data_IF_190616233878
#
_entry.id   IF_190616233878
#
_cell.length_a   1.000
_cell.length_b   1.000
_cell.length_c   1.000
_cell.angle_alpha   90.00
_cell.angle_beta   90.00
_cell.angle_gamma   90.00
#
_symmetry.space_group_name_H-M   'P 1'
#
loop_
_entity.id
_entity.type
_entity.pdbx_description
1 polymer ?
#
# COMPACT_ATOMS: atom_id res chain seq x y z
N UNK A 1 -4.72 21.76 -3.69
CA UNK A 1 -4.63 20.69 -2.59
C UNK A 1 -3.65 19.98 -2.81
N UNK A 2 -2.76 19.08 -1.77
CA UNK A 2 -1.66 18.39 -1.86
C UNK A 2 -1.99 17.26 -0.64
N UNK A 3 -1.54 16.35 -0.92
CA UNK A 3 -1.73 15.05 0.30
C UNK A 3 -0.29 14.63 0.36
N UNK A 4 -0.02 14.23 1.56
CA UNK A 4 0.89 13.18 1.70
C UNK A 4 0.85 11.89 2.56
N UNK A 5 1.77 10.88 3.01
CA UNK A 5 1.62 9.62 3.71
C UNK A 5 3.16 9.01 4.09
N UNK A 6 3.15 8.97 5.25
CA UNK A 6 4.66 8.26 5.24
C UNK A 6 4.58 7.12 5.07
N UNK A 7 6.20 6.90 4.54
CA UNK A 7 6.86 6.23 3.70
C UNK A 7 6.39 4.91 4.78
N UNK A 8 6.15 4.61 6.08
CA UNK A 8 5.81 3.20 6.92
C UNK A 8 4.63 3.14 6.72
N UNK A 9 3.75 4.34 6.93
CA UNK A 9 2.32 4.22 7.05
C UNK A 9 1.70 3.97 5.66
N UNK A 10 2.28 3.92 4.49
CA UNK A 10 2.06 3.09 3.48
C UNK A 10 2.30 1.81 2.65
N UNK A 11 3.88 1.59 3.99
CA UNK A 11 3.92 0.15 3.75
C UNK A 11 3.49 -0.58 4.81
N UNK A 12 2.71 -0.45 5.61
CA UNK A 12 2.27 -0.96 6.24
C UNK A 12 0.34 -1.36 5.72
N UNK A 13 -0.07 -0.68 4.96
CA UNK A 13 -1.17 -0.66 4.45
C UNK A 13 -1.06 -1.47 3.25
N UNK A 14 0.59 -1.50 2.41
CA UNK A 14 0.55 -2.61 1.68
C UNK A 14 0.72 -3.85 2.18
N UNK A 15 1.56 -3.90 3.09
CA UNK A 15 1.76 -5.34 3.96
C UNK A 15 0.44 -5.98 4.37
N UNK A 16 -0.27 -5.30 5.21
CA UNK A 16 -2.19 -5.92 5.55
C UNK A 16 -2.89 -5.94 4.26
N UNK A 17 -2.83 -5.43 3.09
CA UNK A 17 -3.56 -5.63 1.69
C UNK A 17 -2.34 -6.83 1.17
N UNK A 18 -1.90 -7.03 1.26
CA UNK A 18 -0.88 -8.16 0.65
C UNK A 18 -1.19 -9.60 1.52
N UNK A 19 -1.66 -9.58 2.12
CA UNK A 19 -1.84 -10.66 3.29
C UNK A 19 -3.01 -11.10 3.36
N UNK A 20 -3.88 -10.10 2.74
CA UNK A 20 -5.48 -10.53 2.11
C UNK A 20 -5.46 -11.15 1.62
N UNK A 21 -6.42 -12.01 1.29
CA UNK A 21 -6.75 -12.84 0.25
C UNK A 21 -8.09 -12.42 -0.65
N UNK A 22 -8.50 -11.35 -0.36
CA UNK A 22 -9.44 -10.83 -1.48
C UNK A 22 -9.21 -9.22 -1.08
N UNK A 23 -10.09 -8.43 -1.80
CA UNK A 23 -9.99 -6.96 -2.03
C UNK A 23 -10.20 -6.64 -0.41
N UNK A 24 -9.37 -5.88 0.39
CA UNK A 24 -9.05 -5.24 1.75
C UNK A 24 -9.65 -3.26 1.32
N UNK A 25 -10.05 -3.39 2.52
CA UNK A 25 -10.84 -1.72 2.79
C UNK A 25 -9.95 -1.25 4.70
N UNK A 26 -10.27 -0.23 5.12
CA UNK A 26 -10.04 1.00 6.10
C UNK A 26 -10.05 1.96 5.78
N UNK A 27 -10.00 2.68 7.60
CA UNK A 27 -9.98 4.30 7.44
C UNK A 27 -8.42 4.83 7.49
N UNK A 28 -8.23 6.34 6.57
CA UNK A 28 -6.84 6.67 6.90
C UNK A 28 -7.61 7.96 7.90
N UNK A 29 -6.48 8.23 8.73
CA UNK A 29 -6.27 8.47 9.83
C UNK A 29 -5.12 9.56 9.65
N UNK A 30 -5.45 11.01 10.26
CA UNK A 30 -4.21 11.75 9.89
C UNK A 30 -4.87 13.31 10.60
N UNK A 31 -4.50 14.76 9.50
CA UNK A 31 -5.16 15.88 9.75
C UNK A 31 -5.30 16.64 8.21
N UNK A 32 -5.79 17.55 7.84
CA UNK A 32 -5.80 18.42 7.01
C UNK A 32 -5.43 19.79 7.48
N UNK A 33 -4.55 20.68 7.40
CA UNK A 33 -4.07 21.70 7.49
C UNK A 33 -4.22 22.84 6.38
N UNK A 34 -4.24 23.53 6.54
CA UNK A 34 -4.38 24.85 4.92
C UNK A 34 -3.08 25.73 5.63
N UNK A 35 -1.82 25.64 4.47
CA UNK A 35 -0.91 26.44 4.17
C UNK A 35 -0.76 27.62 3.41
N UNK A 36 -0.35 28.68 3.77
CA UNK A 36 -0.45 29.90 3.45
C UNK A 36 0.63 30.28 2.21
N UNK A 37 1.03 29.95 1.11
CA UNK A 37 2.26 30.22 0.13
C UNK A 37 1.89 31.49 -0.39
N UNK A 38 2.72 32.01 0.26
CA UNK A 38 3.23 33.68 -0.45
C UNK A 38 3.65 33.60 -1.42
N UNK A 39 3.50 33.62 -3.06
CA UNK A 39 3.99 33.58 -4.18
C UNK A 39 4.13 35.23 -4.50
N UNK A 40 5.24 35.94 -4.71
CA UNK A 40 6.25 37.06 -4.84
C UNK A 40 6.22 37.01 -6.51
N UNK A 41 5.79 37.85 -7.72
CA UNK A 41 6.61 37.75 -8.96
C UNK A 41 7.26 38.94 -9.24
N UNK A 42 8.10 38.46 -10.09
CA UNK A 42 9.26 39.71 -10.48
C UNK A 42 8.29 41.08 -11.07
N UNK A 43 7.15 40.63 -11.20
CA UNK A 43 6.55 42.40 -11.71
C UNK A 43 5.88 42.79 -10.29
N UNK A 44 6.26 42.58 -9.28
CA UNK A 44 6.24 42.87 -7.70
C UNK A 44 4.66 42.71 -7.39
N UNK A 45 4.01 41.83 -7.89
CA UNK A 45 2.57 41.12 -7.83
C UNK A 45 2.90 40.36 -6.28
N UNK A 46 2.39 40.28 -5.43
CA UNK A 46 2.25 39.05 -4.69
C UNK A 46 0.78 38.52 -4.52
N UNK A 47 0.61 37.52 -4.72
CA UNK A 47 -0.66 36.30 -4.70
C UNK A 47 -0.09 35.64 -3.48
N UNK A 48 -1.72 35.76 -2.63
CA UNK A 48 -1.53 34.53 -1.66
C UNK A 48 -2.26 33.56 -2.04
N UNK A 49 -1.79 32.40 -1.71
CA UNK A 49 -3.05 30.96 -2.25
C UNK A 49 -3.03 29.86 -0.92
N UNK A 50 -3.80 29.93 -0.47
CA UNK A 50 -4.13 28.44 0.87
C UNK A 50 -4.12 27.49 0.27
N UNK A 51 -3.12 26.31 -0.20
CA UNK A 51 -2.85 25.53 -0.14
C UNK A 51 -3.35 24.23 1.27
N UNK A 52 -4.20 23.60 1.14
CA UNK A 52 -4.99 22.18 1.55
C UNK A 52 -4.09 21.06 1.37
N UNK A 53 -3.85 21.00 2.52
CA UNK A 53 -2.30 20.00 2.39
C UNK A 53 -3.59 18.67 3.55
N UNK A 54 -3.21 17.36 2.93
CA UNK A 54 -3.92 15.98 3.50
C UNK A 54 -2.90 15.43 3.79
N UNK A 55 -2.53 15.21 5.53
CA UNK A 55 -1.32 14.69 6.32
C UNK A 55 -2.03 13.04 6.78
N UNK A 56 -1.48 11.93 5.93
CA UNK A 56 -2.07 10.63 6.43
C UNK A 56 -1.17 10.11 7.25
N UNK A 57 -1.22 10.46 8.56
CA UNK A 57 -0.70 9.74 9.78
C UNK A 57 -0.50 8.40 10.06
N UNK A 58 -1.98 7.85 9.99
CA UNK A 58 -1.92 6.27 10.60
C UNK A 58 -2.71 5.54 9.60
N UNK A 59 -3.52 4.34 9.62
CA UNK A 59 -4.62 4.27 8.93
C UNK A 59 -5.27 3.13 10.11
N UNK A 60 -6.71 2.29 9.67
CA UNK A 60 -7.29 1.54 10.27
C UNK A 60 -7.64 0.45 9.60
N UNK A 61 -7.20 -0.86 9.66
CA UNK A 61 -8.10 -1.86 8.54
C UNK A 61 -9.24 -2.68 8.73
N UNK A 62 -10.17 -2.67 8.07
CA UNK A 62 -11.23 -3.46 8.28
C UNK A 62 -11.40 -4.79 8.26
N UNK A 63 -11.40 -5.41 9.33
CA UNK A 63 -11.31 -7.03 9.18
C UNK A 63 -11.79 -8.05 8.32
N UNK A 64 -12.96 -7.16 7.91
CA UNK A 64 -13.71 -7.94 6.47
C UNK A 64 -14.35 -6.74 5.85
N UNK A 65 -14.64 -6.76 4.43
CA UNK A 65 -15.53 -6.75 3.34
C UNK A 65 -17.33 -6.37 4.36
N UNK A 66 -17.40 -5.38 3.84
CA UNK A 66 -18.72 -4.94 4.65
C UNK A 66 -19.00 -5.02 6.04
N UNK A 67 -18.23 -4.43 6.74
CA UNK A 67 -18.09 -4.39 7.95
C UNK A 67 -18.84 -3.50 8.72
N UNK A 68 -19.09 -2.13 7.50
CA UNK A 68 -19.80 -0.70 8.28
C UNK A 68 -20.63 -0.32 7.42
N UNK A 69 -21.09 -1.62 6.05
CA UNK A 69 -21.93 -0.79 4.99
C UNK A 69 -22.95 -2.38 4.79
N UNK A 70 -23.96 -2.24 4.39
CA UNK A 70 -24.66 -3.57 3.69
C UNK A 70 -24.71 -3.96 2.43
N UNK A 71 -25.37 -4.95 1.65
CA UNK A 71 -25.01 -5.47 0.48
C UNK A 71 -25.72 -3.79 -0.53
N UNK A 72 -26.28 -3.32 -0.36
CA UNK A 72 -26.85 -2.12 -0.94
C UNK A 72 -26.28 -1.01 -0.97
N UNK A 73 -25.07 -0.95 -0.27
CA UNK A 73 -24.06 0.05 0.01
C UNK A 73 -24.40 0.91 1.17
N UNK A 74 -25.35 0.71 1.79
CA UNK A 74 -25.77 1.51 2.74
C UNK A 74 -25.00 1.56 4.17
N UNK A 75 -24.49 2.76 4.41
CA UNK A 75 -23.66 2.92 5.67
C UNK A 75 -24.06 2.59 6.92
N UNK A 76 -23.69 1.73 7.64
CA UNK A 76 -24.23 1.64 9.48
C UNK A 76 -23.32 1.82 10.40
N UNK A 77 -24.33 3.19 11.12
CA UNK A 77 -23.15 3.93 12.30
C UNK A 77 -22.71 3.38 13.24
N UNK A 78 -23.54 2.34 13.73
CA UNK A 78 -22.73 1.41 14.90
C UNK A 78 -21.71 0.88 15.00
N UNK A 79 -21.83 -0.15 13.61
CA UNK A 79 -20.81 -0.45 13.07
C UNK A 79 -19.34 0.46 12.78
N UNK A 80 -19.26 1.47 12.01
CA UNK A 80 -18.70 2.12 12.03
C UNK A 80 -18.13 3.33 13.14
N UNK A 81 -18.91 3.14 14.29
CA UNK A 81 -18.67 3.27 15.69
C UNK A 81 -17.59 2.62 16.34
N UNK A 82 -18.30 1.04 16.27
CA UNK A 82 -17.53 0.38 16.76
C UNK A 82 -15.61 -0.02 16.38
N UNK A 83 -15.71 -0.20 15.16
CA UNK A 83 -14.65 0.05 14.38
C UNK A 83 -13.56 1.40 14.42
N UNK A 84 -13.75 2.54 14.67
CA UNK A 84 -13.21 3.84 14.84
C UNK A 84 -12.83 3.79 16.07
N UNK A 85 -14.30 3.70 16.98
CA UNK A 85 -14.24 4.25 18.31
C UNK A 85 -13.87 5.77 18.40
N UNK A 86 -12.77 5.98 19.44
CA UNK A 86 -12.61 7.50 19.53
C UNK A 86 -11.78 8.07 18.47
N UNK A 87 -11.06 7.42 17.76
CA UNK A 87 -10.75 8.28 16.65
C UNK A 87 -11.45 8.26 15.48
N UNK A 88 -12.85 8.29 14.85
CA UNK A 88 -13.48 8.67 14.33
C UNK A 88 -13.35 10.31 14.46
N UNK A 89 -12.89 10.87 15.22
CA UNK A 89 -12.44 12.52 14.63
C UNK A 89 -11.24 12.79 14.19
N UNK A 90 -10.28 11.61 13.54
CA UNK A 90 -9.41 11.74 13.29
C UNK A 90 -9.03 11.19 11.55
N UNK A 91 -10.63 10.60 11.39
CA UNK A 91 -10.86 10.34 10.16
C UNK A 91 -10.91 11.45 9.09
N UNK A 92 -9.76 11.65 7.74
CA UNK A 92 -9.62 12.63 7.20
C UNK A 92 -9.74 11.84 5.62
N UNK A 93 -9.75 10.56 5.30
CA UNK A 93 -10.46 9.59 4.04
C UNK A 93 -10.80 8.05 4.85
N UNK A 94 -10.52 7.48 3.33
CA UNK A 94 -10.18 6.16 3.30
C UNK A 94 -9.86 5.16 2.56
N UNK A 95 -9.96 4.30 2.37
CA UNK A 95 -8.69 3.31 1.52
C UNK A 95 -9.65 2.08 0.67
N UNK A 96 -9.51 1.70 0.06
CA UNK A 96 -9.48 0.06 -0.48
C UNK A 96 -8.26 -0.30 -1.69
N UNK A 97 -8.03 -1.19 -1.73
CA UNK A 97 -7.10 -2.36 -2.17
C UNK A 97 -7.88 -3.20 -3.29
N UNK A 98 -7.31 -3.59 -4.48
CA UNK A 98 -8.33 -4.88 -5.08
C UNK A 98 -7.12 -5.81 -5.73
N UNK A 99 -7.19 -6.23 -6.54
CA UNK A 99 -6.25 -7.07 -7.43
C UNK A 99 -6.81 -7.37 -8.98
N UNK A 100 -5.83 -7.05 -9.41
CA UNK A 100 -5.93 -6.82 -11.43
C UNK A 100 -7.48 -5.69 -11.49
N UNK A 101 -7.24 -4.99 -11.24
CA UNK A 101 -8.89 -3.83 -11.82
C UNK A 101 -8.41 -2.50 -11.97
N UNK A 102 -8.82 -1.55 -12.71
CA UNK A 102 -8.44 -0.60 -12.97
C UNK A 102 -8.82 0.69 -12.23
N UNK A 103 -8.16 1.63 -12.05
CA UNK A 103 -7.74 2.91 -11.05
C UNK A 103 -8.84 3.80 -11.57
N UNK A 104 -10.27 3.50 -11.38
CA UNK A 104 -11.20 4.24 -11.32
C UNK A 104 -12.42 3.72 -10.26
N UNK A 105 -12.89 4.54 -9.38
CA UNK A 105 -13.82 4.43 -8.46
C UNK A 105 -15.26 3.66 -8.68
N UNK A 106 -15.83 2.88 -8.46
CA UNK A 106 -17.26 1.73 -9.01
C UNK A 106 -17.95 2.37 -8.29
N UNK A 107 -19.38 2.02 -9.02
CA UNK A 107 -20.34 2.42 -8.60
C UNK A 107 -20.80 2.33 -6.70
N UNK A 108 -20.08 1.08 -6.00
CA UNK A 108 -20.30 1.24 -4.52
C UNK A 108 -19.76 2.31 -3.90
N UNK A 109 -18.89 2.37 -4.46
CA UNK A 109 -17.61 3.24 -3.54
C UNK A 109 -18.11 4.93 -3.92
N UNK A 110 -18.52 5.25 -4.95
CA UNK A 110 -19.01 6.46 -4.85
C UNK A 110 -20.46 7.04 -4.18
N UNK A 111 -21.46 5.50 -4.10
CA UNK A 111 -22.29 5.52 -2.81
C UNK A 111 -21.37 5.90 -1.71
N UNK A 112 -21.15 4.62 -1.17
CA UNK A 112 -20.66 4.73 0.01
C UNK A 112 -19.66 5.80 0.49
N UNK A 113 -18.69 6.41 -0.34
CA UNK A 113 -17.75 7.82 -0.23
C UNK A 113 -18.60 8.67 0.23
N UNK A 114 -19.91 8.81 -0.40
CA UNK A 114 -21.22 10.05 -0.17
C UNK A 114 -21.66 10.12 1.07
N UNK A 115 -22.12 8.51 1.70
CA UNK A 115 -22.39 8.44 2.98
C UNK A 115 -21.12 8.57 3.86
N UNK A 116 -20.32 8.09 3.60
CA UNK A 116 -19.11 8.32 4.60
C UNK A 116 -18.98 10.08 4.94
N UNK A 117 -18.49 10.94 4.13
CA UNK A 117 -18.82 12.29 4.19
C UNK A 117 -20.04 13.29 4.86
N UNK A 118 -20.96 12.42 4.71
CA UNK A 118 -22.08 12.83 5.53
C UNK A 118 -21.99 12.31 7.26
N UNK A 119 -21.66 11.08 7.28
CA UNK A 119 -21.70 10.66 8.49
C UNK A 119 -20.75 11.10 9.29
N UNK A 120 -19.48 10.73 8.75
CA UNK A 120 -18.23 11.65 9.60
C UNK A 120 -18.34 12.47 10.29
N UNK A 121 -18.72 13.78 8.97
CA UNK A 121 -18.90 15.34 8.94
C UNK A 121 -17.65 15.60 8.21
N UNK A 122 -17.62 15.26 7.43
CA UNK A 122 -15.93 15.60 6.50
C UNK A 122 -16.46 15.97 5.23
N UNK A 123 -16.52 16.78 4.91
CA UNK A 123 -16.95 17.31 3.28
C UNK A 123 -16.10 17.00 2.11
N UNK A 124 -14.72 17.03 2.83
CA UNK A 124 -12.90 16.91 2.34
C UNK A 124 -12.65 15.42 2.24
N UNK A 125 -13.57 14.89 2.28
CA UNK A 125 -13.35 13.04 2.45
C UNK A 125 -12.79 13.04 1.11
N UNK A 126 -10.73 12.31 1.89
CA UNK A 126 -10.24 11.46 0.45
C UNK A 126 -10.01 10.19 0.27
N UNK A 127 -9.99 9.58 -0.87
CA UNK A 127 -10.45 8.04 -0.77
C UNK A 127 -8.90 7.93 -1.89
N UNK A 128 -8.53 6.63 -1.34
CA UNK A 128 -7.06 5.92 -1.71
C UNK A 128 -7.71 4.80 -2.23
N UNK A 129 -7.25 4.56 -3.71
CA UNK A 129 -7.51 2.59 -4.45
C UNK A 129 -5.84 2.61 -4.25
N UNK A 130 -5.93 1.34 -3.95
CA UNK A 130 -4.85 0.92 -4.88
C UNK A 130 -5.52 -0.52 -5.79
N UNK A 131 -4.67 -0.65 -6.74
CA UNK A 131 -4.88 -1.81 -7.62
C UNK A 131 -3.47 -2.46 -7.80
N UNK A 132 -3.08 -4.12 -7.18
CA UNK A 132 -2.43 -4.83 -7.70
C UNK A 132 -2.44 -5.48 -8.98
N UNK A 133 -1.21 -5.26 -9.69
CA UNK A 133 -1.29 -6.17 -10.97
C UNK A 133 -0.17 -7.29 -11.10
N UNK A 134 -0.14 -8.15 -11.71
CA UNK A 134 0.79 -8.85 -12.38
C UNK A 134 0.77 -9.23 -13.75
N UNK A 135 2.24 -9.48 -14.23
CA UNK A 135 2.55 -9.94 -15.46
C UNK A 135 1.93 -11.81 -15.63
N UNK A 136 1.35 -11.80 -16.38
CA UNK A 136 1.35 -13.46 -17.05
C UNK A 136 2.10 -14.08 -16.07
N UNK A 137 3.01 -14.42 -16.16
CA UNK A 137 4.07 -15.20 -15.25
C UNK A 137 4.55 -14.58 -14.46
N UNK A 138 3.62 -14.16 -13.59
CA UNK A 138 4.06 -13.15 -12.17
C UNK A 138 5.31 -13.12 -11.54
N UNK A 139 6.41 -12.82 -12.96
CA UNK A 139 7.64 -12.10 -12.28
C UNK A 139 7.82 -10.73 -12.18
N UNK A 140 6.88 -9.61 -12.48
CA UNK A 140 7.21 -8.21 -12.25
C UNK A 140 5.16 -8.34 -11.81
N UNK A 141 5.63 -7.52 -10.81
CA UNK A 141 4.00 -6.77 -9.66
C UNK A 141 4.05 -5.44 -9.75
N UNK A 142 3.31 -4.89 -10.12
CA UNK A 142 2.65 -3.56 -10.08
C UNK A 142 1.96 -2.77 -8.86
N UNK A 143 2.10 -1.86 -8.08
CA UNK A 143 1.16 -1.63 -7.43
C UNK A 143 1.25 -0.28 -7.46
N UNK A 144 -0.14 0.00 -8.18
CA UNK A 144 -1.18 1.25 -8.41
C UNK A 144 -1.29 1.81 -7.57
N UNK A 145 -1.52 3.36 -7.10
CA UNK A 145 -2.30 3.76 -6.04
C UNK A 145 -2.61 5.25 -7.26
N UNK A 146 -3.97 5.77 -6.34
CA UNK A 146 -4.56 7.00 -6.65
C UNK A 146 -5.44 8.04 -5.66
N UNK A 147 -4.96 9.04 -5.27
CA UNK A 147 -5.91 9.37 -4.22
C UNK A 147 -6.81 10.38 -4.78
N UNK A 148 -8.52 9.78 -4.84
CA UNK A 148 -9.30 10.74 -4.71
C UNK A 148 -9.58 12.14 -3.96
N UNK A 149 -10.16 13.63 -4.44
CA UNK A 149 -10.62 13.67 -3.78
C UNK A 149 -12.90 13.74 -4.90
N UNK A 150 -13.38 13.26 -4.46
CA UNK A 150 -14.48 13.18 -5.03
C UNK A 150 -15.35 14.47 -4.83
N UNK A 151 -15.35 15.62 -5.48
CA UNK A 151 -15.77 16.43 -5.37
C UNK A 151 -17.02 17.05 -5.17
N UNK A 152 -18.08 17.85 -4.85
CA UNK A 152 -19.29 18.77 -5.13
C UNK A 152 -19.63 18.64 -6.36
N UNK A 153 -18.89 18.32 -7.73
CA UNK A 153 -19.12 18.26 -9.24
C UNK A 153 -18.93 16.93 -9.83
N UNK A 154 -19.45 16.95 -10.75
CA UNK A 154 -19.28 15.42 -11.16
C UNK A 154 -17.76 15.03 -11.60
N UNK A 155 -17.27 15.48 -11.12
CA UNK A 155 -15.53 15.07 -11.42
C UNK A 155 -14.71 14.76 -10.21
N UNK A 156 -14.50 13.13 -10.18
CA UNK A 156 -13.42 12.53 -9.29
C UNK A 156 -12.12 12.97 -9.32
N UNK A 157 -11.85 13.95 -8.96
CA UNK A 157 -10.54 15.09 -8.97
C UNK A 157 -9.20 13.81 -8.33
N UNK A 158 -8.14 13.65 -8.87
CA UNK A 158 -7.30 13.18 -8.71
C UNK A 158 -6.35 14.14 -7.90
N UNK A 159 -5.64 13.65 -6.89
CA UNK A 159 -4.26 14.36 -6.08
C UNK A 159 -3.43 13.80 -6.51
N UNK A 160 -2.35 14.56 -6.01
CA UNK A 160 -0.88 13.84 -5.83
C UNK A 160 -0.29 13.54 -4.85
N UNK A 161 0.16 12.42 -4.27
CA UNK A 161 0.21 11.83 -2.72
C UNK A 161 1.70 11.79 -3.06
N UNK A 162 2.33 12.44 -1.77
CA UNK A 162 3.84 11.96 -1.95
C UNK A 162 4.21 11.49 -0.57
N UNK A 163 5.30 10.94 -0.82
CA UNK A 163 6.07 9.60 0.17
C UNK A 163 7.33 10.48 0.59
N UNK A 164 6.87 11.28 1.51
CA UNK A 164 8.49 12.32 2.00
C UNK A 164 9.38 10.63 2.42
N UNK A 165 10.94 11.24 1.94
CA UNK A 165 12.15 10.07 2.11
C UNK A 165 13.20 11.09 2.47
N UNK A 166 14.05 10.86 3.46
CA UNK A 166 15.35 11.36 3.38
C UNK A 166 16.16 12.08 1.98
N UNK A 167 16.18 11.36 1.00
CA UNK A 167 16.70 11.51 -0.10
C UNK A 167 16.84 12.84 -0.83
N UNK A 168 15.57 13.69 -0.71
CA UNK A 168 15.57 14.99 -1.07
C UNK A 168 16.26 15.52 -0.22
N UNK A 169 17.01 15.46 0.76
CA UNK A 169 17.58 16.41 1.82
C UNK A 169 19.04 16.07 2.31
N UNK A 170 19.82 15.39 0.91
CA UNK A 170 21.53 15.07 1.05
C UNK A 170 22.10 15.57 0.59
N UNK A 171 21.92 17.21 1.64
CA UNK A 171 23.27 17.87 1.54
C UNK A 171 24.64 17.72 2.58
N UNK A 172 25.13 16.41 2.52
CA UNK A 172 26.45 15.67 2.87
C UNK A 172 27.60 16.73 2.67
N UNK A 173 27.71 17.73 1.82
CA UNK A 173 29.43 18.72 1.80
C UNK A 173 29.88 18.84 2.68
N UNK A 174 30.71 17.78 3.35
CA UNK A 174 31.36 18.36 4.87
C UNK A 174 32.70 18.52 4.05
N UNK A 175 33.13 20.07 4.37
CA UNK A 175 34.28 21.12 4.05
C UNK A 175 35.12 20.48 4.61
N UNK A 176 36.06 19.61 3.90
CA UNK A 176 37.66 19.22 4.59
C UNK A 176 38.48 20.10 4.75
N UNK A 177 38.57 21.30 3.72
CA UNK A 177 39.43 22.04 4.17
C UNK A 177 38.75 23.69 3.94
N UNK A 178 39.85 24.66 4.31
CA UNK A 178 39.07 26.14 4.19
C UNK A 178 40.66 27.18 4.11
N UNK A 179 40.64 28.22 2.70
CA UNK A 179 42.05 28.49 2.36
C UNK A 179 42.56 29.43 3.92
N UNK A 180 43.75 29.36 3.99
CA UNK A 180 44.09 29.71 5.55
C UNK A 180 43.85 31.08 5.61
N UNK A 181 43.08 32.03 6.33
CA UNK A 181 42.96 33.55 6.56
C UNK A 181 44.33 34.38 7.47
N UNK A 182 45.19 34.65 7.01
CA UNK A 182 46.64 35.58 7.70
C UNK A 182 45.75 36.44 8.47
N UNK A 183 45.04 36.92 8.60
CA UNK A 183 44.53 37.89 9.48
C UNK A 183 44.49 37.51 11.03
N UNK A 184 45.20 38.48 11.74
CA UNK A 184 45.29 38.22 12.83
C UNK A 184 43.89 38.78 13.87
N UNK A 185 43.27 39.64 12.67
CA UNK A 185 41.47 40.14 13.39
C UNK A 185 40.73 38.96 13.24
N UNK A 186 40.94 38.86 12.22
CA UNK A 186 39.93 37.61 11.91
C UNK A 186 39.83 36.56 12.96
N UNK A 187 41.59 35.97 13.27
CA UNK A 187 41.93 34.85 14.19
C UNK A 187 41.72 35.34 15.33
N UNK A 188 41.54 36.78 16.29
CA UNK A 188 41.28 37.04 17.33
C UNK A 188 39.75 36.77 17.31
N UNK A 189 38.68 37.78 16.27
CA UNK A 189 37.21 37.36 16.94
C UNK A 189 36.49 36.13 16.76
N UNK A 190 37.34 35.07 15.90
CA UNK A 190 36.61 33.54 15.65
C UNK A 190 36.90 33.14 17.51
N UNK A 191 38.77 33.27 18.07
CA UNK A 191 38.55 32.63 19.20
C UNK A 191 38.03 32.99 20.41
N UNK A 192 37.16 34.51 20.06
CA UNK A 192 36.49 35.43 21.61
C UNK A 192 35.00 34.76 21.72
N UNK A 193 34.57 34.78 20.13
CA UNK A 193 33.23 34.36 19.80
C UNK A 193 32.66 33.01 20.27
N UNK A 194 34.34 32.33 19.58
CA UNK A 194 33.97 30.51 19.07
C UNK A 194 33.34 29.98 20.28
N UNK A 195 34.29 30.70 21.63
CA UNK A 195 33.55 29.82 22.85
C UNK A 195 32.19 29.41 23.67
N UNK A 196 31.36 29.89 22.55
CA UNK A 196 29.84 29.78 22.53
C UNK A 196 29.60 28.39 22.00
N UNK A 197 30.36 27.88 20.99
CA UNK A 197 29.92 26.85 20.24
C UNK A 197 30.87 25.82 20.29
N UNK A 198 32.26 25.84 20.56
CA UNK A 198 33.02 24.85 21.34
C UNK A 198 33.19 24.70 22.35
N UNK A 199 33.52 23.82 23.06
CA UNK A 199 33.82 22.77 24.48
C UNK A 199 35.47 23.34 24.40
N UNK A 200 35.77 22.61 25.63
CA UNK A 200 36.99 22.42 26.34
C UNK A 200 37.62 21.64 25.29
N UNK A 201 37.32 20.81 24.56
CA UNK A 201 37.74 19.43 23.87
C UNK A 201 38.25 20.01 22.69
N UNK A 202 37.32 21.34 21.85
CA UNK A 202 37.70 21.76 20.81
C UNK A 202 36.17 21.34 20.35
N UNK A 203 35.24 20.25 20.64
CA UNK A 203 34.30 19.55 19.41
C UNK A 203 32.96 20.78 19.74
N UNK A 204 32.26 20.42 18.75
CA UNK A 204 30.94 21.28 18.97
C UNK A 204 30.29 20.85 19.68
N UNK A 205 29.32 21.94 20.78
CA UNK A 205 28.52 21.40 21.71
C UNK A 205 27.28 21.04 21.11
N UNK A 206 26.92 21.17 19.75
CA UNK A 206 25.76 21.14 19.17
C UNK A 206 25.24 19.63 18.37
N UNK A 207 27.07 18.80 18.09
CA UNK A 207 26.80 17.63 17.90
C UNK A 207 26.96 16.77 18.95
N UNK A 208 27.21 17.29 19.52
CA UNK A 208 26.96 16.06 21.81
C UNK A 208 25.38 16.14 21.68
N UNK A 209 25.03 17.35 21.04
CA UNK A 209 23.92 17.63 21.70
C UNK A 209 22.64 16.97 20.88
N UNK A 210 23.18 16.93 19.70
CA UNK A 210 22.07 16.40 18.72
C UNK A 210 22.23 15.08 18.65
N UNK A 211 23.65 13.92 19.05
CA UNK A 211 24.00 12.56 19.27
C UNK A 211 23.26 12.33 20.45
N UNK A 212 23.01 13.26 21.26
CA UNK A 212 22.58 13.08 22.80
C UNK A 212 20.82 12.78 22.22
N UNK A 213 20.28 13.33 22.14
CA UNK A 213 18.76 13.40 21.16
C UNK A 213 18.53 12.10 20.27
N UNK A 214 19.46 11.56 19.70
CA UNK A 214 19.49 10.91 18.51
C UNK A 214 19.47 9.57 19.52
N UNK A 215 20.24 9.52 20.16
CA UNK A 215 20.64 7.91 21.34
C UNK A 215 18.91 8.28 22.00
N UNK A 216 19.00 8.83 22.61
CA UNK A 216 17.71 8.93 23.52
C UNK A 216 16.30 8.13 22.40
N UNK A 217 16.17 8.87 21.45
CA UNK A 217 14.78 8.72 20.62
C UNK A 217 15.58 6.96 20.08
N UNK A 218 16.54 6.70 19.98
CA UNK A 218 16.81 4.92 19.26
C UNK A 218 16.54 4.33 20.73
N UNK A 219 16.94 4.45 21.95
CA UNK A 219 17.05 3.70 22.68
C UNK A 219 15.17 3.55 22.97
N UNK A 220 14.52 4.07 22.70
CA UNK A 220 12.84 4.58 22.85
C UNK A 220 12.22 3.64 21.53
N UNK A 221 12.53 3.90 20.53
CA UNK A 221 12.88 2.86 19.08
C UNK A 221 12.87 1.56 19.44
N UNK A 222 13.79 0.66 20.33
CA UNK A 222 14.36 -0.02 20.45
C UNK A 222 13.09 -1.02 21.27
N UNK A 223 12.88 0.20 22.63
CA UNK A 223 12.05 -0.48 23.49
C UNK A 223 10.36 -0.96 23.22
N UNK A 224 10.15 0.15 22.19
CA UNK A 224 8.90 0.09 21.54
C UNK A 224 8.77 -1.07 20.81
N UNK A 225 10.07 -1.63 19.93
CA UNK A 225 10.48 -2.92 19.08
C UNK A 225 9.96 -4.02 19.47
N UNK A 226 10.41 -4.18 21.03
CA UNK A 226 10.13 -5.49 22.36
C UNK A 226 8.87 -5.54 22.53
N UNK A 227 7.90 -3.95 22.91
CA UNK A 227 6.92 -4.54 23.14
C UNK A 227 5.68 -5.04 21.89
N UNK A 228 6.68 -4.31 20.70
CA UNK A 228 5.75 -5.12 19.34
C UNK A 228 5.65 -6.12 19.01
N UNK A 229 7.40 -6.94 19.12
CA UNK A 229 7.51 -8.16 18.76
C UNK A 229 7.24 -9.26 20.10
N UNK A 230 6.51 -8.60 21.17
CA UNK A 230 5.61 -9.55 22.30
C UNK A 230 4.21 -9.23 22.04
N UNK A 231 4.00 -8.76 21.29
CA UNK A 231 2.10 -8.53 20.51
C UNK A 231 2.10 -8.74 20.03
N UNK A 232 2.52 -9.29 18.83
CA UNK A 232 2.73 -9.94 17.44
C UNK A 232 2.18 -11.50 17.86
N UNK A 233 3.71 -11.70 18.86
CA UNK A 233 3.75 -13.34 19.48
C UNK A 233 2.18 -13.84 20.21
N UNK A 234 1.67 -12.93 21.14
CA UNK A 234 0.64 -13.16 21.57
C UNK A 234 -0.70 -13.04 20.48
N UNK A 235 -0.57 -12.04 19.75
CA UNK A 235 -1.28 -12.08 18.36
C UNK A 235 -1.49 -13.44 17.61
N UNK A 236 -0.47 -13.91 17.47
CA UNK A 236 -0.11 -15.33 16.86
C UNK A 236 -0.93 -16.24 17.57
N UNK A 237 -0.31 -16.36 18.58
CA UNK A 237 -0.95 -17.81 19.56
C UNK A 237 -2.75 -17.55 19.62
N UNK A 238 -2.58 -16.45 19.64
CA UNK A 238 -4.45 -16.18 19.92
C UNK A 238 -5.40 -16.17 18.52
N UNK A 239 -4.70 -16.29 17.11
CA UNK A 239 -5.24 -16.67 15.99
C UNK A 239 -4.35 -18.14 15.75
N UNK A 240 -4.17 -18.91 16.00
CA UNK A 240 -3.97 -20.39 16.02
C UNK A 240 -4.86 -20.46 16.89
N UNK A 241 -4.98 -20.36 18.44
CA UNK A 241 -6.27 -20.75 19.30
C UNK A 241 -7.52 -20.80 18.34
N UNK A 242 -7.74 -19.73 17.82
CA UNK A 242 -9.44 -19.09 16.85
C UNK A 242 -9.26 -20.10 15.89
N UNK A 243 -8.47 -20.52 15.11
CA UNK A 243 -8.22 -21.10 14.06
C UNK A 243 -8.27 -22.62 14.17
N UNK A 244 -7.79 -23.21 15.63
CA UNK A 244 -8.04 -24.62 16.34
C UNK A 244 -9.29 -24.39 16.27
N UNK A 245 -9.92 -23.91 17.23
CA UNK A 245 -10.90 -23.89 17.44
C UNK A 245 -12.63 -23.89 16.42
N UNK A 246 -12.36 -22.58 14.61
CA UNK A 246 -13.24 -22.99 13.86
C UNK A 246 -12.80 -24.24 13.08
N UNK A 247 -11.86 -24.69 12.99
CA UNK A 247 -11.78 -26.24 12.31
C UNK A 247 -12.54 -27.23 13.60
N UNK A 248 -12.67 -26.78 15.02
CA UNK A 248 -13.40 -27.94 15.80
C UNK A 248 -14.76 -27.69 15.33
N UNK A 249 -15.47 -26.29 15.09
CA UNK A 249 -16.51 -26.44 14.89
C UNK A 249 -16.91 -26.83 14.04
N UNK A 250 -16.28 -26.38 12.12
CA UNK A 250 -16.78 -27.31 11.24
C UNK A 250 -16.97 -28.60 11.37
N UNK A 251 -15.83 -29.09 11.77
CA UNK A 251 -16.13 -31.31 11.76
C UNK A 251 -17.24 -31.69 12.40
N UNK A 252 -17.35 -30.22 13.25
CA UNK A 252 -18.70 -30.75 14.09
C UNK A 252 -19.73 -30.82 13.48
N UNK A 253 -20.40 -29.48 12.91
CA UNK A 253 -20.99 -29.20 11.79
C UNK A 253 -21.24 -30.57 10.89
N UNK A 254 -19.89 -30.79 9.90
CA UNK A 254 -20.12 -31.50 9.16
C UNK A 254 -20.35 -32.88 9.44
N UNK A 255 -19.88 -33.48 11.10
CA UNK A 255 -20.39 -34.93 11.30
C UNK A 255 -22.56 -34.57 11.68
N UNK A 256 -22.41 -33.62 12.33
CA UNK A 256 -23.62 -34.04 12.53
C UNK A 256 -24.92 -33.63 10.87
N UNK A 257 -24.17 -32.98 10.27
CA UNK A 257 -24.94 -32.87 9.39
C UNK A 257 -24.94 -33.99 8.37
N UNK A 258 -23.89 -34.85 8.42
CA UNK A 258 -23.72 -36.24 7.62
C UNK A 258 -24.72 -37.15 8.76
N UNK A 259 -25.03 -37.15 10.10
CA UNK A 259 -25.80 -37.99 10.63
C UNK A 259 -27.01 -37.70 10.37
N UNK A 260 -27.20 -36.32 10.42
CA UNK A 260 -29.03 -35.67 9.81
C UNK A 260 -29.07 -36.32 8.44
N UNK A 261 -27.90 -36.42 7.69
CA UNK A 261 -28.34 -37.12 6.09
C UNK A 261 -28.69 -38.42 6.14
N UNK A 262 -27.93 -39.04 7.15
CA UNK A 262 -27.88 -40.27 7.38
C UNK A 262 -29.68 -40.98 7.98
N UNK A 263 -29.85 -40.05 8.57
CA UNK A 263 -31.07 -40.28 9.72
C UNK A 263 -32.18 -40.51 8.36
N UNK A 264 -32.07 -39.07 7.52
CA UNK A 264 -33.23 -39.22 6.17
C UNK A 264 -33.46 -40.05 5.40
N UNK A 265 -31.42 -40.52 5.20
CA UNK A 265 -31.53 -41.67 4.06
C UNK A 265 -32.27 -43.11 4.46
N UNK A 266 -32.15 -43.17 5.93
CA UNK A 266 -33.18 -44.12 6.72
C UNK A 266 -34.72 -44.15 7.04
N UNK A 267 -34.73 -43.29 6.65
CA UNK A 267 -36.18 -42.64 7.05
C UNK A 267 -36.99 -42.78 5.64
N UNK A 268 -36.16 -42.55 4.48
CA UNK A 268 -36.70 -42.70 3.32
C UNK A 268 -36.53 -44.37 2.56
N UNK A 269 -35.42 -44.67 2.94
CA UNK A 269 -35.62 -46.43 3.14
C UNK A 269 -36.93 -47.14 3.52
N UNK A 270 -36.89 -46.75 5.29
CA UNK A 270 -38.01 -47.50 5.35
C UNK A 270 -39.68 -47.28 4.98
N UNK A 271 -39.54 -45.83 4.24
CA UNK A 271 -41.04 -45.25 3.57
C UNK A 271 -41.13 -45.65 2.73
N UNK A 272 -39.85 -46.25 1.61
CA UNK A 272 -39.47 -47.03 0.33
C UNK A 272 -40.37 -48.42 0.37
N UNK A 273 -39.99 -49.21 1.66
CA UNK A 273 -40.00 -50.41 2.24
C UNK A 273 -41.65 -51.02 2.34
N UNK A 274 -42.01 -49.81 3.46
CA UNK A 274 -43.37 -50.06 3.64
C UNK A 274 -44.02 -49.90 2.34
N UNK A 275 -43.48 -49.16 1.20
CA UNK A 275 -44.97 -48.87 -0.28
C UNK A 275 -44.47 -50.23 -1.39
N UNK A 276 -43.36 -50.82 -1.22
CA UNK A 276 -43.31 -51.59 -1.53
C UNK A 276 -43.82 -53.02 -1.24
N UNK A 277 -44.77 -53.09 0.17
CA UNK A 277 -45.40 -54.11 0.93
C UNK A 277 -47.08 -53.97 0.10
N UNK A 278 -47.58 -53.54 -0.30
CA UNK A 278 -49.23 -53.63 -0.78
C UNK A 278 -49.06 -53.38 -2.56
N UNK A 279 -48.34 -53.53 -2.90
CA UNK A 279 -48.30 -53.91 -4.19
C UNK A 279 -48.08 -55.37 -4.91
N UNK A 280 -48.86 -56.28 -4.93
CA UNK A 280 -48.62 -57.79 -5.17
C UNK A 280 -49.98 -58.96 -5.58
N UNK A 281 -51.00 -57.95 -5.88
CA UNK A 281 -52.28 -58.59 -6.90
C UNK A 281 -52.45 -58.09 -7.94
N UNK A 282 -53.07 -59.00 -8.66
CA UNK A 282 -53.77 -58.90 -10.18
C UNK A 282 -53.59 -57.98 -11.35
N UNK A 283 -52.24 -58.70 -12.22
CA UNK A 283 -52.97 -59.29 -13.78
C UNK A 283 -52.89 -58.01 -14.50
N UNK A 284 -52.39 -58.00 -15.64
CA UNK A 284 -51.88 -58.29 -17.34
C UNK A 284 -53.38 -57.37 -18.00
N UNK A 285 -53.49 -57.28 -19.60
CA UNK A 285 -53.46 -56.14 -20.16
C UNK A 285 -54.05 -56.17 -21.65
N UNK A 286 -54.07 -54.56 -22.27
CA UNK A 286 -54.88 -54.92 -23.44
C UNK A 286 -56.54 -54.66 -23.82
N UNK A 287 -56.74 -54.02 -25.10
CA UNK A 287 -56.65 -52.88 -25.36
C UNK A 287 -57.39 -52.00 -26.45
N UNK A 288 -58.20 -50.96 -26.56
CA UNK A 288 -58.29 -50.20 -27.32
C UNK A 288 -59.91 -50.55 -28.02
N UNK A 289 -60.92 -49.42 -27.41
CA UNK A 289 -61.74 -49.09 -28.53
C UNK A 289 -62.07 -47.57 -28.42
N UNK A 290 -62.57 -47.07 -29.49
CA UNK A 290 -61.93 -45.57 -30.29
C UNK A 290 -63.57 -45.28 -31.11
N UNK A 291 -64.34 -44.26 -29.97
CA UNK A 291 -65.70 -43.76 -30.60
C UNK A 291 -65.54 -42.10 -30.37
N UNK A 292 -65.47 -41.32 -31.51
CA UNK A 292 -65.20 -39.50 -31.13
C UNK A 292 -67.19 -38.98 -31.58
N UNK A 293 -67.36 -38.48 -31.09
CA UNK A 293 -68.17 -37.56 -31.11
C UNK A 293 -68.04 -35.75 -31.04
N UNK A 294 -67.74 -35.37 -32.32
CA UNK A 294 -67.95 -33.43 -32.12
C UNK A 294 -69.18 -32.71 -31.65
N UNK A 295 -69.07 -31.65 -30.84
CA UNK A 295 -69.69 -30.80 -31.06
C UNK A 295 -69.08 -29.39 -30.67
N UNK A 296 -68.77 -28.52 -31.51
CA UNK A 296 -67.99 -27.21 -31.19
C UNK A 296 -69.16 -26.00 -30.78
N UNK A 297 -68.60 -25.28 -30.26
CA UNK A 297 -67.77 -24.31 -30.80
C UNK A 297 -67.52 -23.05 -30.11
N UNK A 298 -66.16 -22.44 -30.22
CA UNK A 298 -65.83 -20.85 -29.51
C UNK A 298 -66.04 -20.42 -28.18
N UNK A 299 -64.83 -19.90 -27.57
CA UNK A 299 -64.01 -19.31 -27.86
C UNK A 299 -62.81 -19.29 -26.85
N UNK A 300 -61.59 -18.51 -27.05
CA UNK A 300 -60.52 -18.65 -27.55
C UNK A 300 -59.23 -18.65 -27.58
N UNK A 301 -57.99 -18.88 -28.64
CA UNK A 301 -56.70 -18.75 -28.06
C UNK A 301 -56.06 -17.41 -27.36
N UNK A 302 -54.75 -18.16 -27.19
CA UNK A 302 -53.75 -19.60 -27.21
C UNK A 302 -52.88 -18.75 -28.37
N UNK A 303 -51.39 -18.70 -28.54
CA UNK A 303 -50.61 -19.96 -27.52
C UNK A 303 -49.44 -19.00 -26.74
N UNK A 304 -48.54 -19.44 -27.04
CA UNK A 304 -47.72 -21.04 -26.54
C UNK A 304 -46.89 -21.03 -25.32
N UNK A 305 -45.61 -22.16 -25.25
CA UNK A 305 -44.67 -21.88 -24.57
C UNK A 305 -43.92 -23.50 -24.77
N UNK A 306 -42.56 -23.68 -25.28
CA UNK A 306 -41.57 -24.75 -25.95
C UNK A 306 -41.47 -24.91 -24.70
N UNK A 307 -40.93 -25.95 -24.28
CA UNK A 307 -40.20 -26.80 -23.37
C UNK A 307 -38.91 -27.81 -23.97
N UNK A 308 -38.15 -27.92 -23.53
CA UNK A 308 -36.72 -28.64 -23.93
C UNK A 308 -35.90 -28.70 -22.49
N UNK A 309 -35.92 -29.50 -21.57
CA UNK A 309 -35.57 -31.25 -21.63
C UNK A 309 -34.03 -30.91 -20.75
N UNK A 310 -34.46 -31.12 -19.65
CA UNK A 310 -33.33 -31.64 -18.43
C UNK A 310 -32.47 -32.92 -19.08
N UNK A 311 -31.13 -33.22 -18.91
CA UNK A 311 -30.50 -34.49 -19.11
C UNK A 311 -29.16 -34.84 -18.63
N UNK A 312 -29.59 -35.67 -17.68
CA UNK A 312 -28.01 -36.15 -16.91
C UNK A 312 -27.47 -36.42 -17.52
N UNK A 313 -26.04 -35.67 -17.44
CA UNK A 313 -24.62 -36.66 -18.09
C UNK A 313 -23.61 -36.96 -16.86
N UNK A 314 -22.99 -37.67 -16.83
CA UNK A 314 -22.11 -37.85 -16.00
C UNK A 314 -20.35 -38.18 -16.04
N UNK A 315 -19.41 -37.64 -14.96
CA UNK A 315 -18.68 -37.71 -15.15
C UNK A 315 -17.71 -38.81 -16.22
N UNK A 316 -16.41 -38.71 -16.34
CA UNK A 316 -15.17 -38.94 -15.74
C UNK A 316 -14.10 -38.85 -15.41
N UNK A 317 -12.99 -39.27 -14.85
CA UNK A 317 -12.04 -38.49 -14.34
C UNK A 317 -10.85 -38.47 -15.23
N UNK A 318 -9.35 -37.64 -14.86
CA UNK A 318 -8.37 -37.92 -15.51
C UNK A 318 -7.81 -39.37 -16.06
N UNK A 319 -7.03 -39.40 -17.13
CA UNK A 319 -5.39 -39.49 -17.42
C UNK A 319 -4.64 -39.09 -18.71
N UNK A 320 -3.89 -38.83 -18.96
CA UNK A 320 -3.20 -38.40 -19.93
C UNK A 320 -1.92 -39.01 -21.05
N UNK A 321 -1.61 -38.29 -22.35
CA UNK A 321 -0.51 -38.83 -22.59
C UNK A 321 -0.22 -37.66 -23.80
N UNK A 322 1.12 -38.18 -24.57
CA UNK A 322 2.05 -37.46 -24.98
C UNK A 322 1.86 -37.23 -26.56
N UNK A 323 2.46 -36.57 -26.94
CA UNK A 323 2.92 -36.36 -28.75
C UNK A 323 1.98 -36.52 -29.53
N UNK A 324 2.67 -35.99 -31.25
CA UNK A 324 3.10 -35.26 -31.58
C UNK A 324 3.23 -34.67 -32.88
N UNK A 325 3.73 -33.94 -33.11
CA UNK A 325 4.24 -33.32 -34.67
C UNK A 325 3.42 -31.58 -34.64
N UNK A 326 3.94 -30.45 -35.20
CA UNK A 326 3.54 -29.61 -36.14
C UNK A 326 2.55 -29.48 -36.99
N UNK A 327 2.01 -27.96 -37.15
CA UNK A 327 2.16 -27.24 -38.15
C UNK A 327 1.97 -25.44 -38.14
N UNK A 328 3.16 -25.15 -39.20
CA UNK A 328 3.79 -24.20 -38.95
C UNK A 328 3.00 -23.00 -39.50
N UNK A 329 2.52 -21.60 -39.05
CA UNK A 329 2.35 -20.18 -39.46
C UNK A 329 2.88 -19.22 -38.32
N UNK A 330 3.49 -18.45 -38.78
CA UNK A 330 3.47 -16.83 -38.37
C UNK A 330 3.52 -15.87 -39.40
N UNK A 331 3.24 -15.22 -39.60
CA UNK A 331 3.78 -13.93 -38.86
C UNK A 331 2.98 -12.58 -38.28
N UNK A 332 3.31 -12.09 -37.16
CA UNK A 332 3.18 -11.03 -37.04
C UNK A 332 3.47 -10.15 -35.18
N UNK A 333 5.16 -9.71 -35.37
CA UNK A 333 5.46 -8.96 -34.43
C UNK A 333 4.70 -7.68 -34.11
N UNK A 334 3.83 -7.72 -33.60
CA UNK A 334 3.73 -5.98 -32.83
C UNK A 334 4.58 -5.91 -31.55
N UNK A 335 5.53 -4.91 -32.26
CA UNK A 335 5.96 -4.48 -31.23
C UNK A 335 5.45 -2.89 -30.11
N UNK A 336 4.95 -3.62 -28.83
CA UNK A 336 4.14 -2.66 -27.68
C UNK A 336 5.97 -1.92 -27.24
N UNK A 337 5.57 -0.71 -27.10
CA UNK A 337 6.91 0.44 -26.53
C UNK A 337 7.19 0.18 -25.05
N UNK A 338 8.26 0.04 -24.83
CA UNK A 338 8.92 -0.56 -23.48
C UNK A 338 8.73 0.39 -22.59
N UNK A 339 7.99 0.52 -21.42
CA UNK A 339 7.40 1.60 -20.28
C UNK A 339 9.12 1.91 -19.71
N UNK A 340 9.92 3.21 -19.85
CA UNK A 340 10.92 3.92 -19.28
C UNK A 340 10.92 3.81 -17.76
N UNK A 341 11.82 3.03 -17.35
CA UNK A 341 12.04 3.73 -15.97
C UNK A 341 11.85 5.29 -15.14
N UNK A 342 11.60 5.55 -14.58
CA UNK A 342 11.76 7.49 -14.04
C UNK A 342 12.96 7.34 -13.19
N UNK A 343 13.75 8.29 -13.97
CA UNK A 343 15.83 8.54 -13.35
C UNK A 343 15.85 8.78 -14.62
N UNK A 344 16.15 8.72 -15.79
CA UNK A 344 17.13 8.79 -16.92
C UNK A 344 16.82 10.63 -17.44
N UNK A 345 17.91 10.89 -17.13
CA UNK A 345 18.00 12.70 -17.81
C UNK A 345 17.85 12.51 -19.36
N UNK A 346 16.87 13.23 -20.23
CA UNK A 346 17.45 13.33 -21.43
C UNK A 346 17.22 14.45 -21.95
N UNK A 347 18.76 14.81 -22.83
CA UNK A 347 19.19 15.49 -23.22
C UNK A 347 18.32 15.85 -25.05
N UNK A 348 17.72 16.87 -25.36
CA UNK A 348 16.73 16.99 -26.48
C UNK A 348 17.67 17.48 -27.93
N UNK A 349 17.64 16.79 -28.35
CA UNK A 349 18.60 16.58 -30.28
C UNK A 349 17.20 16.82 -30.98
N UNK A 350 16.96 18.19 -31.39
CA UNK A 350 16.00 18.14 -32.22
C UNK A 350 15.97 17.73 -33.48
N UNK A 351 15.97 16.54 -34.12
CA UNK A 351 15.76 16.81 -35.79
C UNK A 351 14.75 17.22 -36.27
N UNK A 352 14.49 18.06 -37.26
CA UNK A 352 13.21 18.21 -38.06
C UNK A 352 13.81 18.88 -39.50
N UNK A 353 13.50 18.21 -40.69
CA UNK A 353 13.69 18.42 -41.88
C UNK A 353 12.84 19.22 -42.82
N UNK A 354 13.78 20.26 -43.83
CA UNK A 354 12.95 21.17 -44.92
C UNK A 354 11.77 21.59 -44.53
N UNK A 355 11.27 23.06 -44.73
CA UNK A 355 10.85 23.51 -46.17
C UNK A 355 11.00 25.13 -46.46
N UNK A 356 11.33 25.54 -47.39
CA UNK A 356 11.65 26.50 -47.96
C UNK A 356 11.42 27.63 -47.80
N UNK A 357 12.20 28.97 -47.59
CA UNK A 357 12.04 30.75 -47.67
C UNK A 357 13.29 30.97 -48.38
N UNK A 358 13.06 32.51 -48.43
CA UNK A 358 14.41 33.04 -48.97
C UNK A 358 14.42 34.19 -48.88
N UNK A 359 15.58 35.28 -49.24
CA UNK A 359 16.48 36.51 -48.72
C UNK A 359 16.91 36.75 -47.74
N UNK A 360 18.01 37.45 -48.05
CA UNK A 360 19.25 37.61 -47.42
C UNK A 360 20.13 39.09 -46.77
N UNK A 361 21.19 38.87 -45.82
CA UNK A 361 22.02 40.27 -45.69
C UNK A 361 23.13 40.22 -44.78
N UNK A 362 23.74 39.98 -44.99
CA UNK A 362 25.69 40.21 -44.22
C UNK A 362 25.52 39.88 -42.73
N UNK A 363 26.70 39.48 -42.45
CA UNK A 363 28.14 39.81 -42.59
C UNK A 363 29.11 39.61 -41.88
N UNK A 364 30.57 38.92 -41.69
CA UNK A 364 31.57 39.08 -41.44
C UNK A 364 31.04 37.70 -39.80
N UNK A 365 32.03 36.99 -39.55
CA UNK A 365 33.52 37.25 -39.54
C UNK A 365 34.46 36.21 -38.93
N UNK A 366 35.53 35.53 -39.48
CA UNK A 366 36.97 34.63 -39.31
C UNK A 366 36.53 33.45 -39.02
N UNK A 367 37.37 32.53 -39.88
CA UNK A 367 37.46 31.20 -39.27
C UNK A 367 39.80 30.55 -39.11
N UNK A 368 39.47 30.11 -38.59
CA UNK A 368 40.95 29.11 -39.09
C UNK A 368 41.01 27.66 -38.79
N UNK A 369 40.79 26.92 -39.30
CA UNK A 369 41.30 25.04 -38.99
C UNK A 369 42.59 24.99 -39.36
N UNK A 370 43.27 24.20 -38.23
CA UNK A 370 44.44 23.38 -38.77
C UNK A 370 44.38 21.91 -38.84
N UNK A 371 44.12 21.29 -39.31
CA UNK A 371 44.69 19.48 -39.06
C UNK A 371 46.23 19.62 -39.70
N UNK A 372 46.89 18.45 -39.62
CA UNK A 372 47.35 17.38 -39.60
C UNK A 372 48.87 16.45 -39.30
N UNK A 373 48.65 15.44 -39.40
CA UNK A 373 49.91 14.40 -39.53
C UNK A 373 49.56 13.44 -39.31
N UNK A 374 49.48 12.32 -40.12
CA UNK A 374 49.87 11.02 -40.73
C UNK A 374 51.10 10.31 -39.29
N UNK A 375 51.04 8.97 -39.97
CA UNK A 375 50.63 7.86 -39.94
C UNK A 375 51.23 6.69 -40.10
N UNK A 376 50.97 5.59 -39.59
CA UNK A 376 51.34 4.29 -39.70
C UNK A 376 51.98 3.97 -38.16
N UNK A 377 52.58 2.79 -38.13
CA UNK A 377 51.90 1.31 -38.38
C UNK A 377 53.24 0.37 -37.74
N UNK A 378 53.22 -0.82 -37.57
CA UNK A 378 52.52 -2.67 -37.76
C UNK A 378 52.09 -3.50 -36.82
N UNK A 379 51.47 -4.43 -37.21
CA UNK A 379 51.23 -5.52 -36.17
C UNK A 379 53.11 -6.17 -36.39
N UNK A 380 53.03 -6.57 -35.32
CA UNK A 380 53.74 -8.34 -35.03
C UNK A 380 53.09 -8.94 -33.98
N UNK A 381 53.01 -10.36 -33.80
CA UNK A 381 52.44 -11.22 -32.83
C UNK A 381 53.40 -11.78 -32.16
N UNK A 382 52.78 -12.25 -30.91
CA UNK A 382 53.91 -13.78 -30.55
C UNK A 382 52.66 -14.37 -29.39
N UNK A 383 52.49 -15.79 -29.17
CA UNK A 383 52.01 -16.16 -28.45
C UNK A 383 53.13 -17.17 -27.53
N UNK A 384 52.58 -17.47 -26.24
CA UNK A 384 53.11 -18.33 -25.70
C UNK A 384 52.41 -19.00 -23.94
N UNK A 385 52.59 -20.20 -23.81
CA UNK A 385 51.25 -20.46 -22.82
C UNK A 385 52.56 -21.11 -21.68
N UNK A 386 52.06 -20.63 -20.38
CA UNK A 386 52.30 -22.07 -19.55
C UNK A 386 51.40 -21.92 -18.56
N UNK A 387 50.78 -23.31 -17.65
CA UNK A 387 50.25 -23.27 -16.35
C UNK A 387 51.56 -23.05 -15.26
N UNK A 388 51.10 -23.01 -13.72
CA UNK A 388 51.21 -23.74 -12.43
C UNK A 388 50.19 -23.32 -11.48
N UNK A 389 50.04 -24.07 -11.41
CA UNK A 389 48.95 -24.37 -9.39
C UNK A 389 50.08 -23.78 -8.57
N UNK A 390 49.26 -23.18 -7.20
CA UNK A 390 48.95 -24.32 -6.02
C UNK A 390 48.11 -23.08 -5.04
N UNK A 391 47.81 -23.73 -4.20
CA UNK A 391 46.94 -23.77 -2.98
C UNK A 391 47.69 -23.27 -1.59
N UNK A 392 47.34 -22.56 -1.23
CA UNK A 392 48.40 -22.06 0.41
C UNK A 392 46.71 -22.14 1.49
N UNK A 393 47.41 -22.34 2.70
CA UNK A 393 45.87 -22.62 3.49
C UNK A 393 45.55 -21.64 4.92
N UNK A 394 44.02 -21.59 5.22
CA UNK A 394 44.11 -21.04 6.57
C UNK A 394 44.57 -19.73 7.40
N UNK A 395 44.19 -18.89 8.32
CA UNK A 395 43.50 -19.56 9.55
C UNK A 395 42.73 -18.63 10.46
N UNK A 396 41.92 -19.47 11.46
CA UNK A 396 41.38 -18.46 12.70
C UNK A 396 40.25 -17.71 12.92
N UNK A 397 39.20 -18.53 12.70
CA UNK A 397 38.67 -17.28 13.88
C UNK A 397 38.50 -18.06 14.93
N UNK A 398 38.07 -16.61 16.12
CA UNK A 398 38.08 -17.34 17.36
C UNK A 398 37.96 -16.48 18.28
N UNK A 399 36.99 -16.06 19.13
CA UNK A 399 36.97 -15.18 20.16
C UNK A 399 35.82 -15.42 21.00
N UNK A 400 36.12 -16.35 21.87
CA UNK A 400 34.61 -16.74 22.55
C UNK A 400 33.83 -15.90 23.65
N UNK A 401 32.85 -16.54 24.26
CA UNK A 401 32.17 -16.00 25.43
C UNK A 401 32.91 -15.89 27.15
N UNK A 402 32.55 -15.02 27.71
CA UNK A 402 32.69 -14.52 29.01
C UNK A 402 31.60 -14.64 29.61
N UNK A 403 30.94 -15.85 30.39
CA UNK A 403 29.86 -15.51 31.33
C UNK A 403 29.99 -16.95 32.12
N UNK A 404 30.24 -16.56 34.12
CA UNK A 404 30.30 -17.57 35.23
C UNK A 404 30.32 -16.41 35.87
N UNK A 405 29.26 -16.06 36.66
CA UNK A 405 28.37 -16.50 38.01
C UNK A 405 28.96 -16.44 39.50
N UNK A 406 28.24 -17.21 40.05
CA UNK A 406 27.27 -16.35 40.89
C UNK A 406 27.80 -16.23 42.16
N UNK A 407 27.04 -16.15 43.11
CA UNK A 407 26.99 -15.94 45.05
C UNK A 407 25.28 -15.84 45.57
N UNK A 408 24.98 -16.15 46.74
CA UNK A 408 24.21 -16.46 47.15
C UNK A 408 23.05 -15.63 48.11
N UNK A 409 21.73 -15.16 47.93
CA UNK A 409 20.70 -15.41 49.12
C UNK A 409 20.89 -14.56 50.28
N UNK A 410 20.16 -13.94 51.20
CA UNK A 410 19.85 -13.64 52.29
C UNK A 410 18.09 -13.23 52.51
N UNK A 411 17.46 -13.90 52.83
CA UNK A 411 15.85 -13.56 52.91
C UNK A 411 15.66 -11.98 53.63
N UNK A 412 14.77 -11.46 53.22
CA UNK A 412 14.11 -10.14 53.83
C UNK A 412 12.45 -9.49 53.54
N UNK A 413 11.58 -10.29 53.78
CA UNK A 413 10.01 -9.79 54.13
C UNK A 413 9.53 -9.36 52.99
N UNK A 414 7.67 -8.44 53.40
CA UNK A 414 6.66 -8.18 52.00
C UNK A 414 6.52 -7.14 53.24
N UNK A 415 6.33 -6.06 52.18
CA UNK A 415 5.13 -5.13 52.16
C UNK A 415 4.61 -4.72 51.09
N UNK A 416 3.24 -3.83 51.62
CA UNK A 416 2.50 -3.29 50.68
C UNK A 416 2.31 -2.32 50.52
N UNK A 417 1.17 -1.12 50.25
CA UNK A 417 1.36 0.04 49.97
C UNK A 417 1.91 0.78 48.69
N UNK A 418 1.65 1.70 48.23
CA UNK A 418 0.16 2.45 48.02
C UNK A 418 0.40 3.13 46.32
N UNK A 419 -1.00 3.44 45.74
CA UNK A 419 -1.22 4.48 44.90
C UNK A 419 -0.55 6.13 45.59
N UNK A 420 -0.33 6.97 44.95
CA UNK A 420 -1.31 8.44 45.26
C UNK A 420 -1.56 8.94 43.95
N UNK A 421 -2.90 9.67 43.98
CA UNK A 421 -3.46 10.31 42.88
C UNK A 421 -3.52 11.89 42.75
N UNK A 422 -3.28 12.31 41.91
CA UNK A 422 -3.89 13.34 41.56
C UNK A 422 -3.35 14.79 42.02
N UNK A 423 -2.67 15.80 40.71
CA UNK A 423 -3.14 16.83 40.44
C UNK A 423 -2.57 18.33 41.20
N UNK A 424 -2.32 19.57 40.72
CA UNK A 424 -3.12 20.28 39.61
C UNK A 424 -2.12 20.59 38.62
N UNK A 425 -3.03 21.36 37.77
CA UNK A 425 -1.82 22.60 37.01
C UNK A 425 -2.01 24.07 37.29
N UNK A 426 -1.32 24.71 36.70
CA UNK A 426 -1.77 26.11 36.69
C UNK A 426 -0.82 27.11 36.89
N UNK A 427 0.16 27.36 35.84
CA UNK A 427 1.15 28.74 35.78
C UNK A 427 0.99 29.59 34.06
N UNK A 428 0.20 30.71 34.27
CA UNK A 428 0.19 31.06 33.01
C UNK A 428 1.00 33.01 33.45
N UNK A 429 2.09 33.52 32.64
CA UNK A 429 2.34 34.83 32.86
C UNK A 429 1.36 35.46 32.05
N UNK A 430 0.65 36.50 32.75
CA UNK A 430 -0.50 37.61 31.87
C UNK A 430 -0.16 38.47 31.27
N UNK A 431 -0.06 38.86 29.85
CA UNK A 431 -0.56 40.30 29.76
C UNK A 431 0.94 41.70 29.95
N UNK A 432 1.48 42.19 28.99
CA UNK A 432 2.06 43.65 29.16
C UNK A 432 1.81 44.30 27.67
N UNK A 433 0.64 44.43 27.55
CA UNK A 433 0.14 45.63 26.51
C UNK A 433 0.69 46.67 26.40
N UNK A 434 1.61 47.18 25.68
CA UNK A 434 1.87 48.36 25.14
C UNK A 434 1.25 49.08 23.62
N UNK A 435 0.25 49.82 23.58
CA UNK A 435 0.17 50.18 22.44
C UNK A 435 1.23 51.12 21.57
N UNK A 436 1.22 50.84 20.35
CA UNK A 436 1.99 51.90 19.39
C UNK A 436 0.32 52.08 18.26
N UNK A 437 -0.42 53.18 18.15
CA UNK A 437 -0.92 53.92 17.28
C UNK A 437 -0.28 53.90 16.14
N UNK A 438 -0.94 53.67 14.70
CA UNK A 438 -0.43 54.31 13.81
C UNK A 438 -0.67 55.76 12.89
N UNK A 439 -0.01 57.00 12.92
CA UNK A 439 0.22 58.32 13.11
C UNK A 439 -0.02 57.88 11.29
N UNK A 440 -1.13 58.82 10.84
CA UNK A 440 -1.51 59.43 9.29
C UNK A 440 0.10 60.01 9.14
N UNK A 441 0.69 60.00 7.51
CA UNK A 441 0.75 61.42 6.52
C UNK A 441 0.90 60.54 5.43
#
# INVERSE_FOLDING_TARGET
>A
MAASISGYTFSSVCYHSANSNSDHEGFLIGEVRQEENFSISDSQISSTEFLQIVEVHNHEPCAQLFSFYDYAGKVNEDNLNRILKERRKNVIGWYRFRRNTQQQMSFREQIIHKQLSHVLGVPDLVFLLFSFISTANNSTHALEYVLFRPNRSRYNQRVSLSIPNLGNTSQQEYKVSSVPNTSRNYAKVIKEQGAEFFDRDGVMKDIRTIFQVYSALQEKVHAVCGEVEQSERVKEKVQEEVNKLKQRISLRKHKTSQEDRRLQEASAATAAAETSSVSAEDSDPSPLSRVAFHNSTSERSGPERPRTSDSLSVYPDFVPRDSLVALSTDPSTVLLPRPQAVGASGYSTSSHAFSSAVYPGNGDGSSVDFLDRQAAGQEDEDEDDDDDDDDDEEDSSEYENLVSAPSELVNGEVEVLSLPQGRPAGLRPDGNARSSQASRI
#
